data_IF_068481372048
#
_entry.id   IF_068481372048
#
_cell.length_a   1.000
_cell.length_b   1.000
_cell.length_c   1.000
_cell.angle_alpha   90.00
_cell.angle_beta   90.00
_cell.angle_gamma   90.00
#
_symmetry.space_group_name_H-M   'P 1'
#
loop_
_entity.id
_entity.type
_entity.pdbx_description
1 polymer ?
#
# COMPACT_ATOMS: atom_id res chain seq x y z
N UNK A 1 -30.47 20.42 10.74
CA UNK A 1 -29.49 19.19 10.39
C UNK A 1 -30.58 18.26 10.00
N UNK A 2 -29.69 18.10 8.81
CA UNK A 2 -30.74 17.27 7.62
C UNK A 2 -29.78 15.88 8.32
N UNK A 3 -31.03 14.88 8.31
CA UNK A 3 -30.27 12.86 8.31
C UNK A 3 -30.36 12.79 6.98
N UNK A 4 -28.93 12.71 6.59
CA UNK A 4 -28.91 12.30 5.50
C UNK A 4 -29.16 10.74 5.48
N UNK A 5 -30.14 10.46 3.97
CA UNK A 5 -30.88 9.02 3.85
C UNK A 5 -29.55 8.08 4.22
N UNK A 6 -29.55 6.63 4.70
CA UNK A 6 -28.33 5.94 4.76
C UNK A 6 -27.88 5.87 3.53
N UNK A 7 -26.40 5.98 3.41
CA UNK A 7 -26.23 5.77 1.63
C UNK A 7 -26.15 4.04 1.69
N UNK A 8 -26.89 3.80 0.76
CA UNK A 8 -27.06 2.31 0.64
C UNK A 8 -25.17 1.92 0.32
N UNK A 9 -25.04 0.75 0.48
CA UNK A 9 -23.58 0.28 0.75
C UNK A 9 -23.39 0.21 -0.88
N UNK A 10 -23.88 0.35 -1.92
CA UNK A 10 -23.18 0.62 -3.38
C UNK A 10 -22.81 2.36 -3.69
N UNK A 11 -23.49 3.32 -3.07
CA UNK A 11 -23.01 4.69 -2.92
C UNK A 11 -21.92 4.75 -2.24
N UNK A 12 -21.58 4.12 -0.89
CA UNK A 12 -20.54 3.89 -0.26
C UNK A 12 -19.79 3.50 -0.87
N UNK A 13 -19.39 2.41 -1.97
CA UNK A 13 -18.51 1.69 -2.56
C UNK A 13 -17.81 2.59 -3.32
N UNK A 14 -18.74 3.33 -4.29
CA UNK A 14 -18.87 4.45 -4.90
C UNK A 14 -18.10 5.37 -4.84
N UNK A 15 -18.29 5.70 -3.70
CA UNK A 15 -17.33 7.24 -3.21
C UNK A 15 -16.48 6.54 -3.25
N UNK A 16 -16.22 5.57 -2.29
CA UNK A 16 -14.39 5.10 -1.79
C UNK A 16 -13.62 5.40 -2.99
N UNK A 17 -13.80 4.66 -3.97
CA UNK A 17 -13.29 4.38 -5.38
C UNK A 17 -12.71 5.51 -5.91
N UNK A 18 -13.83 6.62 -6.08
CA UNK A 18 -13.54 8.01 -6.19
C UNK A 18 -12.38 8.52 -5.70
N UNK A 19 -12.66 8.55 -3.96
CA UNK A 19 -11.41 9.09 -3.28
C UNK A 19 -10.66 9.06 -3.27
N UNK A 20 -10.46 7.43 -3.58
CA UNK A 20 -8.99 6.42 -3.53
C UNK A 20 -7.47 7.09 -3.93
N UNK A 21 -7.64 7.93 -5.39
CA UNK A 21 -6.31 8.35 -5.76
C UNK A 21 -5.93 9.74 -4.43
N UNK A 22 -6.58 9.99 -3.92
CA UNK A 22 -6.42 10.77 -2.82
C UNK A 22 -4.96 10.30 -1.83
N UNK A 23 -5.15 9.15 -1.73
CA UNK A 23 -4.37 8.09 -0.87
C UNK A 23 -2.66 8.08 -1.73
N UNK A 24 -2.27 7.96 -2.78
CA UNK A 24 -1.11 8.37 -3.11
C UNK A 24 -0.51 9.53 -3.29
N UNK A 25 -1.93 10.56 -2.96
CA UNK A 25 -1.48 11.73 -3.50
C UNK A 25 -0.55 12.48 -2.00
N UNK A 26 -1.30 11.88 -1.31
CA UNK A 26 -1.01 12.25 0.09
C UNK A 26 0.59 11.76 0.34
N UNK A 27 0.65 10.97 0.23
CA UNK A 27 1.90 9.56 0.02
C UNK A 27 3.23 10.08 -0.76
N UNK A 28 3.08 10.18 -1.80
CA UNK A 28 3.74 10.41 -3.36
C UNK A 28 4.07 12.12 -2.88
N UNK A 29 3.41 12.91 -2.20
CA UNK A 29 3.82 14.61 -1.66
C UNK A 29 5.41 14.03 -0.87
N UNK A 30 5.03 13.14 0.05
CA UNK A 30 5.60 12.80 0.43
C UNK A 30 7.71 12.38 -0.27
N UNK A 31 7.10 11.56 -1.43
CA UNK A 31 8.43 11.20 -1.94
C UNK A 31 8.97 12.67 -2.91
N UNK A 32 8.36 13.72 -3.33
CA UNK A 32 8.67 14.83 -3.43
C UNK A 32 9.41 15.53 -2.00
N UNK A 33 8.75 15.63 -1.13
CA UNK A 33 9.29 17.01 -0.28
C UNK A 33 10.51 16.14 0.68
N UNK A 34 10.66 15.11 1.01
CA UNK A 34 11.56 14.41 1.54
C UNK A 34 12.55 14.00 0.97
N UNK A 35 13.91 13.94 1.06
CA UNK A 35 14.50 14.73 2.40
C UNK A 35 14.23 16.66 2.03
N UNK A 36 14.48 16.99 0.94
CA UNK A 36 14.14 17.91 0.41
C UNK A 36 12.97 18.04 -1.18
N UNK A 37 12.65 19.43 -1.53
CA UNK A 37 11.99 19.38 -2.79
C UNK A 37 12.96 19.09 -3.71
N UNK A 38 11.87 17.94 -4.58
CA UNK A 38 12.53 18.06 -5.90
C UNK A 38 11.65 18.02 -7.40
N UNK A 39 11.77 18.77 -8.20
CA UNK A 39 10.92 18.96 -9.06
C UNK A 39 10.54 17.71 -10.11
N UNK A 40 11.97 16.96 -9.80
CA UNK A 40 11.74 15.86 -10.91
C UNK A 40 10.57 15.00 -10.49
N UNK A 41 10.63 14.51 -9.09
CA UNK A 41 9.99 13.64 -8.42
C UNK A 41 8.47 14.22 -8.56
N UNK A 42 8.45 15.76 -8.70
CA UNK A 42 6.96 16.94 -8.70
C UNK A 42 6.57 16.21 -10.23
N UNK A 43 7.29 15.89 -10.67
CA UNK A 43 6.82 15.71 -12.33
C UNK A 43 6.26 14.25 -12.21
N UNK A 44 7.21 13.40 -11.98
CA UNK A 44 6.52 11.78 -11.98
C UNK A 44 5.40 11.94 -11.14
N UNK A 45 5.49 12.12 -10.17
CA UNK A 45 4.08 11.87 -9.08
C UNK A 45 2.94 12.41 -9.83
N UNK A 46 3.01 13.92 -10.38
CA UNK A 46 2.24 14.72 -10.84
C UNK A 46 1.50 13.82 -12.60
N UNK A 47 2.42 13.04 -12.42
CA UNK A 47 1.74 12.27 -13.91
C UNK A 47 0.87 10.65 -13.65
N UNK A 48 1.79 10.31 -12.42
CA UNK A 48 1.11 9.02 -12.02
C UNK A 48 -0.19 9.71 -12.01
N UNK A 49 -0.31 10.83 -10.73
CA UNK A 49 -1.60 11.02 -10.35
C UNK A 49 -2.86 11.39 -11.37
N UNK A 50 -1.96 12.07 -12.45
CA UNK A 50 -2.94 12.37 -13.66
C UNK A 50 -3.31 11.36 -14.62
N UNK A 51 -2.67 9.96 -14.28
CA UNK A 51 -3.17 9.17 -15.11
C UNK A 51 -4.30 8.53 -14.00
N UNK A 52 -3.99 7.98 -12.70
CA UNK A 52 -4.93 8.02 -11.79
C UNK A 52 -6.17 8.37 -11.89
N UNK A 53 -6.13 9.81 -11.95
CA UNK A 53 -7.66 10.70 -11.61
C UNK A 53 -8.00 10.29 -12.96
N UNK A 54 -7.37 10.51 -14.09
CA UNK A 54 -8.03 10.35 -15.58
C UNK A 54 -8.79 8.93 -15.52
N UNK A 55 -8.45 7.98 -15.38
CA UNK A 55 -9.13 6.41 -14.94
C UNK A 55 -9.71 6.23 -14.03
N UNK A 56 -10.32 6.97 -13.20
CA UNK A 56 -10.93 6.75 -11.95
C UNK A 56 -12.08 8.26 -12.71
N UNK A 57 -12.08 9.25 -13.08
CA UNK A 57 -12.62 9.96 -13.98
C UNK A 57 -13.92 9.26 -15.33
N UNK A 58 -13.07 8.59 -16.03
CA UNK A 58 -13.45 7.82 -16.92
C UNK A 58 -14.66 7.07 -16.60
N UNK A 59 -13.78 5.71 -15.39
CA UNK A 59 -14.70 5.24 -14.83
C UNK A 59 -16.29 5.81 -14.06
N UNK A 60 -15.87 6.63 -13.71
CA UNK A 60 -17.27 7.24 -13.69
C UNK A 60 -18.16 8.00 -14.76
N UNK A 61 -17.79 8.52 -15.58
CA UNK A 61 -18.27 8.88 -16.77
C UNK A 61 -19.11 7.49 -17.62
N UNK A 62 -18.38 6.12 -17.21
CA UNK A 62 -18.87 4.92 -17.94
C UNK A 62 -19.44 4.21 -16.99
N UNK A 63 -19.76 4.33 -15.42
CA UNK A 63 -20.50 4.24 -14.44
C UNK A 63 -20.15 2.80 -14.34
N UNK A 64 -18.80 2.95 -14.40
CA UNK A 64 -17.99 1.53 -13.82
C UNK A 64 -18.12 1.13 -12.13
N UNK A 65 -18.64 2.13 -11.84
CA UNK A 65 -18.84 1.92 -10.30
C UNK A 65 -19.80 0.86 -9.91
N UNK A 66 -20.47 0.16 -10.95
CA UNK A 66 -21.23 -0.88 -10.67
C UNK A 66 -20.01 -2.61 -10.81
N UNK A 67 -19.15 -2.29 -11.71
CA UNK A 67 -18.42 -3.38 -11.71
C UNK A 67 -17.42 -3.79 -10.63
N UNK A 68 -17.50 -5.01 -9.81
CA UNK A 68 -16.68 -5.08 -8.62
C UNK A 68 -15.40 -5.18 -8.99
N UNK A 69 -15.38 -5.86 -10.44
CA UNK A 69 -13.92 -5.88 -10.75
C UNK A 69 -12.74 -4.96 -11.11
N UNK A 70 -14.02 -3.96 -11.51
CA UNK A 70 -13.50 -2.39 -12.31
C UNK A 70 -12.96 -1.56 -10.79
N UNK A 71 -13.66 -2.23 -9.63
CA UNK A 71 -13.51 -1.39 -8.15
C UNK A 71 -12.51 -2.00 -7.63
N UNK A 72 -11.90 -3.29 -7.66
CA UNK A 72 -10.83 -4.33 -6.96
C UNK A 72 -9.42 -3.79 -8.07
N UNK A 73 -9.73 -4.06 -9.00
CA UNK A 73 -8.37 -3.65 -10.18
C UNK A 73 -8.20 -1.51 -9.39
N UNK A 74 -9.04 -0.87 -9.50
CA UNK A 74 -8.30 0.17 -9.35
C UNK A 74 -8.33 0.34 -7.60
N UNK A 75 -8.68 -0.41 -7.08
CA UNK A 75 -7.91 -0.64 -5.70
C UNK A 75 -6.42 -1.05 -5.79
N UNK A 76 -6.55 -2.58 -6.57
CA UNK A 76 -5.04 -2.72 -6.76
C UNK A 76 -3.95 -1.70 -6.94
N UNK A 77 -4.40 -0.87 -8.20
CA UNK A 77 -3.27 0.46 -8.71
C UNK A 77 -3.10 1.38 -8.20
N UNK A 78 -4.07 1.34 -6.92
CA UNK A 78 -4.02 2.87 -6.14
C UNK A 78 -3.16 2.70 -5.34
N UNK A 79 -3.50 0.96 -4.38
CA UNK A 79 -2.51 0.85 -3.26
C UNK A 79 -1.35 0.32 -4.00
N UNK A 80 -1.17 -0.50 -4.96
CA UNK A 80 0.45 -0.51 -5.23
C UNK A 80 1.15 0.41 -5.90
N UNK A 81 0.68 1.54 -6.58
CA UNK A 81 0.99 2.54 -6.75
C UNK A 81 1.33 3.72 -5.02
N UNK A 82 0.70 3.83 -4.14
CA UNK A 82 0.88 3.60 -3.04
C UNK A 82 1.92 3.60 -2.13
N UNK A 83 2.23 2.28 -2.19
CA UNK A 83 3.31 1.37 -2.30
C UNK A 83 4.57 1.47 -2.43
N UNK A 84 4.83 1.76 -3.80
CA UNK A 84 5.74 2.37 -4.55
C UNK A 84 6.54 3.63 -3.97
N UNK A 85 5.05 4.61 -4.29
CA UNK A 85 5.68 5.78 -3.45
C UNK A 85 6.65 5.63 -1.62
N UNK A 86 6.11 4.73 -0.82
CA UNK A 86 6.58 4.46 0.18
C UNK A 86 7.73 4.21 -0.05
N UNK A 87 8.41 3.78 -0.72
CA UNK A 87 9.94 3.16 -0.67
C UNK A 87 10.57 4.61 -0.96
N UNK A 88 10.85 5.55 -2.13
CA UNK A 88 11.11 6.74 -2.31
C UNK A 88 11.91 7.42 -1.22
N UNK A 89 11.27 7.81 -0.05
CA UNK A 89 11.53 8.35 0.89
C UNK A 89 12.85 7.91 1.57
N UNK A 90 13.13 6.85 1.42
CA UNK A 90 14.24 6.16 1.61
C UNK A 90 15.32 6.01 0.51
N UNK A 91 15.11 6.26 -0.05
CA UNK A 91 15.97 6.07 -1.16
C UNK A 91 16.59 6.94 -1.47
N UNK A 92 15.78 8.49 -1.03
CA UNK A 92 16.07 9.69 -1.44
C UNK A 92 16.59 10.31 -0.22
N UNK A 93 16.56 10.05 0.93
CA UNK A 93 17.53 10.33 2.18
C UNK A 93 18.44 9.79 2.33
N UNK A 94 19.05 8.64 1.41
CA UNK A 94 20.14 7.76 1.65
C UNK A 94 21.14 8.67 0.74
N UNK A 95 21.11 9.72 -0.35
CA UNK A 95 21.47 9.99 -1.21
C UNK A 95 21.12 9.56 -2.65
N UNK A 96 20.44 8.45 -2.86
CA UNK A 96 19.74 8.03 -4.50
C UNK A 96 20.96 6.82 -4.91
N UNK A 97 21.43 6.45 -4.08
CA UNK A 97 22.41 5.41 -5.27
C UNK A 97 21.41 4.31 -5.71
N UNK A 98 22.06 3.75 -7.06
CA UNK A 98 21.24 3.06 -7.94
C UNK A 98 21.38 1.82 -7.31
N UNK A 99 22.38 1.33 -6.96
CA UNK A 99 22.15 -0.52 -6.55
C UNK A 99 20.63 -0.41 -5.35
N UNK A 100 20.58 0.55 -4.58
CA UNK A 100 19.85 0.51 -3.16
C UNK A 100 18.23 0.52 -4.56
N UNK A 101 17.73 1.61 -5.13
CA UNK A 101 16.89 1.31 -6.00
C UNK A 101 16.60 0.19 -6.70
N UNK A 102 17.95 -0.41 -7.05
CA UNK A 102 17.43 -1.68 -7.66
C UNK A 102 16.84 -2.77 -6.38
N UNK A 103 17.26 -3.25 -5.47
CA UNK A 103 17.28 -3.48 -4.10
C UNK A 103 15.98 -3.31 -3.74
N UNK A 104 15.24 -1.92 -3.72
CA UNK A 104 14.08 -1.95 -3.23
C UNK A 104 13.13 -1.91 -4.69
N UNK A 105 13.29 -1.87 -5.74
CA UNK A 105 11.99 -2.22 -6.60
C UNK A 105 12.34 -3.63 -7.04
N UNK A 106 13.54 -4.39 -6.47
CA UNK A 106 13.29 -6.27 -6.59
C UNK A 106 12.59 -6.58 -5.28
N UNK A 107 12.43 -6.20 -4.49
CA UNK A 107 11.89 -6.29 -3.16
C UNK A 107 10.17 -6.15 -3.56
N UNK A 108 10.08 -4.86 -4.05
CA UNK A 108 8.49 -4.36 -4.76
C UNK A 108 7.98 -6.24 -5.20
N UNK A 109 9.23 -5.70 -6.70
CA UNK A 109 8.50 -6.59 -7.46
C UNK A 109 8.39 -8.08 -6.89
N UNK A 110 9.13 -8.45 -6.01
CA UNK A 110 8.97 -9.94 -5.38
C UNK A 110 7.77 -9.80 -4.22
N UNK A 111 7.62 -9.15 -3.62
CA UNK A 111 6.75 -9.00 -2.91
C UNK A 111 5.00 -9.00 -3.70
N UNK A 112 5.18 -7.73 -4.90
CA UNK A 112 3.95 -7.91 -5.74
C UNK A 112 3.89 -10.01 -6.62
N UNK A 113 4.74 -10.26 -7.19
CA UNK A 113 4.64 -11.73 -7.60
C UNK A 113 4.09 -12.77 -6.39
N UNK A 114 4.42 -12.92 -5.14
CA UNK A 114 4.67 -13.55 -4.54
C UNK A 114 2.89 -13.33 -3.95
N UNK A 115 2.59 -11.84 -3.30
CA UNK A 115 1.30 -12.09 -3.25
C UNK A 115 0.11 -12.03 -4.17
N UNK A 116 0.35 -12.06 -5.24
CA UNK A 116 -0.26 -12.42 -6.72
C UNK A 116 -0.07 -13.80 -6.52
N UNK A 117 0.78 -14.67 -6.43
CA UNK A 117 0.76 -15.89 -6.95
C UNK A 117 -0.03 -16.61 -5.43
N UNK A 118 0.14 -16.29 -4.30
CA UNK A 118 -0.76 -16.66 -3.18
C UNK A 118 -1.91 -15.86 -2.17
N UNK A 119 -2.44 -15.13 -3.58
CA UNK A 119 -3.52 -14.50 -3.07
C UNK A 119 -4.74 -14.66 -2.20
N UNK A 120 -5.26 -15.95 -2.87
CA UNK A 120 -6.13 -16.59 -2.20
C UNK A 120 -5.54 -17.37 -0.77
N UNK A 121 -4.51 -17.47 -0.70
CA UNK A 121 -4.11 -17.86 1.10
C UNK A 121 -4.01 -16.68 1.33
N UNK A 122 -3.33 -15.58 0.95
CA UNK A 122 -3.50 -14.17 1.74
C UNK A 122 -4.80 -13.83 2.14
N UNK A 123 -5.90 -13.78 1.34
CA UNK A 123 -7.38 -13.32 1.87
C UNK A 123 -7.82 -13.98 2.90
N UNK A 124 -7.41 -15.29 2.60
CA UNK A 124 -8.02 -16.47 3.28
C UNK A 124 -7.39 -16.37 4.77
N UNK A 125 -6.07 -16.24 4.63
CA UNK A 125 -5.05 -16.25 5.81
C UNK A 125 -4.84 -15.08 6.71
N UNK A 126 -4.45 -13.94 5.84
CA UNK A 126 -4.15 -12.82 6.47
C UNK A 126 -5.35 -11.91 6.82
N UNK A 127 -6.30 -11.58 5.67
CA UNK A 127 -7.26 -10.54 5.92
C UNK A 127 -8.60 -11.33 6.15
N UNK A 128 -8.85 -12.46 6.46
CA UNK A 128 -9.84 -13.00 7.24
C UNK A 128 -9.82 -12.82 8.34
N UNK A 129 -11.40 -12.14 8.89
CA UNK A 129 -11.54 -11.99 10.38
C UNK A 129 -11.46 -13.04 11.05
N UNK A 130 -11.52 -14.23 10.80
CA UNK A 130 -11.41 -16.07 10.95
C UNK A 130 -10.46 -16.34 11.51
N UNK A 131 -9.43 -16.11 10.68
CA UNK A 131 -7.70 -16.62 11.08
C UNK A 131 -7.34 -15.73 11.70
N UNK A 132 -7.33 -14.58 11.92
CA UNK A 132 -7.05 -13.81 12.89
C UNK A 132 -7.24 -13.67 14.49
N UNK A 133 -8.72 -14.81 14.25
CA UNK A 133 -8.85 -15.02 16.08
C UNK A 133 -8.29 -16.52 16.52
N UNK A 134 -7.55 -17.10 15.17
CA UNK A 134 -7.19 -18.36 16.00
C UNK A 134 -5.89 -18.05 16.60
N UNK A 135 -5.28 -19.15 17.44
CA UNK A 135 -4.36 -19.05 17.79
C UNK A 135 -2.61 -18.82 17.22
N UNK A 136 -2.68 -19.35 16.37
CA UNK A 136 -1.87 -19.02 15.12
C UNK A 136 -1.79 -17.52 14.24
N UNK A 137 -2.72 -17.50 14.09
CA UNK A 137 -2.97 -15.97 13.41
C UNK A 137 -2.58 -15.20 14.24
N UNK A 138 -3.24 -15.11 15.72
CA UNK A 138 -2.69 -14.35 16.53
C UNK A 138 -0.97 -13.83 16.51
N UNK A 139 -0.59 -15.42 16.64
CA UNK A 139 0.62 -15.82 16.78
C UNK A 139 1.74 -15.10 15.58
N UNK A 140 1.19 -14.88 14.37
CA UNK A 140 2.04 -14.71 13.13
C UNK A 140 1.53 -13.01 13.14
N UNK A 141 0.45 -12.09 13.63
CA UNK A 141 -0.12 -11.31 13.37
C UNK A 141 1.26 -10.34 14.68
N UNK A 142 1.55 -10.88 15.91
CA UNK A 142 2.17 -10.61 16.81
C UNK A 142 4.12 -10.10 16.19
N UNK A 143 4.00 -11.48 15.78
CA UNK A 143 5.43 -11.81 15.03
C UNK A 143 5.77 -10.81 14.43
N UNK A 144 5.06 -10.37 13.15
CA UNK A 144 5.30 -9.69 12.24
C UNK A 144 4.76 -8.04 12.57
N UNK A 145 3.86 -8.05 13.76
CA UNK A 145 4.17 -6.61 14.03
C UNK A 145 5.36 -6.45 15.20
N UNK A 146 6.49 -7.28 16.11
CA UNK A 146 7.07 -7.20 16.84
C UNK A 146 8.50 -7.09 15.92
N UNK A 147 8.45 -8.00 14.84
CA UNK A 147 9.32 -7.65 13.37
C UNK A 147 9.60 -6.05 13.21
N UNK A 148 8.14 -5.74 13.02
CA UNK A 148 8.45 -4.46 12.72
C UNK A 148 9.04 -3.00 13.50
N UNK A 149 8.04 -3.98 14.93
CA UNK A 149 8.87 -2.79 15.98
C UNK A 149 10.38 -3.06 16.37
N UNK A 150 10.63 -4.31 16.15
CA UNK A 150 11.77 -4.68 15.99
C UNK A 150 13.10 -4.22 15.36
N UNK A 151 12.62 -3.84 13.83
CA UNK A 151 13.22 -3.02 12.87
C UNK A 151 13.44 -1.51 13.28
N UNK A 152 12.28 -1.18 13.47
CA UNK A 152 12.59 0.13 14.13
C UNK A 152 13.02 0.71 15.29
N UNK A 153 13.08 -0.33 16.31
CA UNK A 153 14.00 0.36 17.29
C UNK A 153 15.39 -0.38 17.29
N UNK A 154 15.57 -1.45 16.09
CA UNK A 154 17.18 -1.53 15.95
C UNK A 154 17.77 -0.80 15.10
N UNK A 155 17.08 0.27 14.37
CA UNK A 155 17.27 0.70 13.59
C UNK A 155 17.91 2.17 14.04
N UNK A 156 17.47 1.95 15.23
CA UNK A 156 17.79 3.47 16.31
C UNK A 156 19.63 3.89 16.40
N UNK A 157 20.09 2.32 16.81
CA UNK A 157 21.71 2.08 17.17
C UNK A 157 22.29 2.02 15.42
N UNK A 158 21.84 1.70 14.45
CA UNK A 158 22.19 1.98 13.30
C UNK A 158 22.26 2.75 12.90
N UNK A 159 21.42 3.91 13.02
CA UNK A 159 20.95 5.19 12.38
C UNK A 159 21.49 6.23 13.12
N UNK A 160 21.99 5.40 14.81
CA UNK A 160 23.03 6.70 15.40
C UNK A 160 24.37 6.68 14.73
N UNK A 161 24.64 5.18 15.09
CA UNK A 161 26.77 5.42 14.05
C UNK A 161 26.35 5.78 12.54
N UNK A 162 25.17 5.57 11.73
CA UNK A 162 25.20 6.66 10.58
C UNK A 162 25.31 8.16 10.79
N UNK A 163 24.76 8.63 11.74
CA UNK A 163 24.73 10.11 12.28
C UNK A 163 26.35 10.23 12.33
N UNK A 164 26.53 9.66 13.15
CA UNK A 164 27.54 9.65 14.10
C UNK A 164 29.22 9.68 12.75
N UNK A 165 29.12 8.85 11.64
CA UNK A 165 30.23 8.81 10.60
C UNK A 165 29.98 9.54 9.76
N UNK A 166 28.85 9.65 9.24
CA UNK A 166 27.93 10.07 7.55
C UNK A 166 27.65 11.29 7.67
N UNK A 167 26.99 11.39 9.08
CA UNK A 167 26.15 13.22 9.05
C UNK A 167 24.93 13.11 9.07
N UNK A 168 24.42 11.57 8.82
CA UNK A 168 22.85 11.58 8.32
C UNK A 168 22.17 12.38 9.76
N UNK A 169 20.41 12.48 9.29
CA UNK A 169 19.43 12.85 10.11
C UNK A 169 19.35 11.84 10.20
N UNK A 170 19.54 11.28 11.72
CA UNK A 170 18.93 9.87 12.59
C UNK A 170 17.15 9.88 12.24
N UNK A 171 16.80 10.63 12.48
CA UNK A 171 15.24 10.75 12.52
C UNK A 171 14.64 10.44 11.42
N UNK A 172 14.90 11.35 10.01
CA UNK A 172 14.56 11.61 8.80
C UNK A 172 14.75 9.75 8.47
N UNK A 173 16.09 9.18 8.56
CA UNK A 173 16.36 7.58 8.22
C UNK A 173 15.48 6.82 8.91
N UNK A 174 15.42 7.18 10.25
CA UNK A 174 14.59 6.12 10.97
C UNK A 174 13.23 5.99 10.23
N UNK A 175 12.48 6.90 9.95
CA UNK A 175 10.96 7.24 9.51
C UNK A 175 10.90 6.95 8.16
N UNK A 176 11.85 7.19 6.95
CA UNK A 176 11.87 6.49 5.75
C UNK A 176 12.05 5.26 5.76
N UNK A 177 12.93 4.37 6.32
CA UNK A 177 12.67 3.07 6.83
C UNK A 177 12.18 2.97 7.05
N UNK A 178 11.07 3.05 7.92
CA UNK A 178 9.95 2.44 8.66
C UNK A 178 9.08 2.88 7.57
N UNK A 179 9.01 3.42 6.66
CA UNK A 179 7.81 3.53 5.44
C UNK A 179 7.91 2.28 4.54
N UNK A 180 9.24 1.26 4.18
CA UNK A 180 9.54 0.61 3.52
C UNK A 180 8.27 -0.76 4.26
N UNK A 181 8.53 -1.25 5.44
CA UNK A 181 7.82 -2.72 5.84
C UNK A 181 6.37 -1.84 5.71
N UNK A 182 5.47 -0.97 5.72
CA UNK A 182 4.55 -0.12 5.81
C UNK A 182 3.87 -0.48 4.02
N UNK A 183 5.09 0.16 2.93
CA UNK A 183 4.68 -0.62 1.68
C UNK A 183 4.47 -1.97 0.88
N UNK A 184 5.12 -2.78 2.49
CA UNK A 184 5.14 -4.25 1.92
C UNK A 184 3.76 -4.57 2.50
N UNK A 185 3.18 -4.16 3.53
CA UNK A 185 2.08 -4.32 4.43
C UNK A 185 0.87 -3.74 3.51
N UNK A 186 0.94 -2.67 2.59
CA UNK A 186 -0.10 -2.36 1.66
C UNK A 186 -0.48 -3.55 0.67
N UNK A 187 1.15 -4.01 0.23
CA UNK A 187 1.09 -4.56 -1.25
C UNK A 187 0.64 -5.98 -1.03
N UNK A 188 0.63 -6.68 0.43
CA UNK A 188 -0.13 -7.89 0.78
C UNK A 188 -1.38 -7.66 1.13
N UNK A 189 -1.32 -6.33 1.52
CA UNK A 189 -3.31 -6.49 1.80
C UNK A 189 -4.43 -6.14 0.52
N UNK A 190 -3.26 -5.19 -0.22
CA UNK A 190 -4.53 -4.54 -1.27
C UNK A 190 -4.11 -4.72 -2.73
N UNK A 191 -3.05 -5.99 -2.97
CA UNK A 191 -3.04 -6.54 -4.38
C UNK A 191 -3.11 -7.85 -4.19
N UNK A 192 -3.72 -8.70 -2.62
CA UNK A 192 -4.17 -9.59 -2.86
C UNK A 192 -5.74 -9.41 -3.07
N UNK A 193 -6.48 -8.71 -3.05
CA UNK A 193 -7.32 -8.32 -4.03
C UNK A 193 -7.88 -8.45 -5.20
N UNK A 194 -6.67 -8.46 -5.80
CA UNK A 194 -6.66 -9.41 -7.01
C UNK A 194 -7.63 -10.29 -7.44
N UNK A 195 -7.63 -11.27 -6.19
CA UNK A 195 -8.75 -12.25 -6.16
C UNK A 195 -10.41 -12.04 -6.86
N UNK A 196 -10.29 -10.70 -6.15
CA UNK A 196 -11.50 -10.12 -6.63
C UNK A 196 -11.94 -9.73 -7.73
N UNK A 197 -11.13 -9.66 -8.72
CA UNK A 197 -10.79 -9.01 -10.06
C UNK A 197 -10.82 -10.38 -10.47
N UNK A 198 -10.54 -11.18 -10.52
CA UNK A 198 -10.86 -12.68 -11.16
C UNK A 198 -11.88 -13.20 -11.15
N UNK A 199 -12.44 -13.40 -9.74
CA UNK A 199 -13.49 -14.04 -9.04
C UNK A 199 -14.39 -12.66 -8.39
N UNK A 200 -15.41 -12.27 -8.79
CA UNK A 200 -15.98 -11.30 -8.38
C UNK A 200 -17.02 -11.79 -7.36
N UNK A 201 -16.82 -12.98 -7.15
CA UNK A 201 -18.37 -13.40 -6.24
C UNK A 201 -17.63 -14.07 -5.18
N UNK A 202 -16.49 -13.86 -5.11
CA UNK A 202 -15.54 -14.75 -4.08
C UNK A 202 -15.97 -14.62 -2.57
N UNK A 203 -16.10 -13.22 -2.18
CA UNK A 203 -17.26 -13.27 -0.56
C UNK A 203 -18.43 -14.02 -0.58
N UNK A 204 -19.14 -14.30 -1.70
CA UNK A 204 -20.52 -14.73 -1.82
C UNK A 204 -19.81 -16.46 -1.11
N UNK A 205 -19.13 -16.72 -2.40
CA UNK A 205 -18.81 -18.53 -2.31
C UNK A 205 -18.16 -18.91 -1.06
N UNK A 206 -16.98 -17.80 -0.83
CA UNK A 206 -16.25 -18.00 0.60
C UNK A 206 -17.32 -17.78 1.84
N UNK A 207 -18.47 -17.81 1.87
CA UNK A 207 -19.69 -17.85 3.12
C UNK A 207 -20.83 -18.93 2.76
N UNK A 208 -20.73 -19.27 1.88
CA UNK A 208 -21.13 -20.41 1.44
C UNK A 208 -20.74 -22.20 1.49
N UNK A 209 -19.22 -21.81 1.17
CA UNK A 209 -18.45 -22.73 1.46
C UNK A 209 -17.51 -22.54 2.70
N UNK A 210 -17.91 -23.10 4.07
CA UNK A 210 -16.84 -22.50 4.80
C UNK A 210 -15.61 -23.43 5.37
N UNK A 211 -15.08 -24.52 4.69
CA UNK A 211 -14.63 -25.77 4.92
C UNK A 211 -13.41 -25.68 3.94
#
# INVERSE_FOLDING_TARGET
MKIKPEETAAEQAARNVYMSPFIPCLVGFGAVVIPHWSSTYALIWGLILTLLILRVFLGYLKQMHRDYKWHALTGVLVYDTTAFFLFIPFWRVVGEPLWLLFVLIGIYVLCLILTHYFRYVVVEGVLSARWRKTKFGRLYWTAAFLLVTGTAGGSYGFARTLQVFQGYNTALFVISACLIPFGIIIIIGFHSLWVRVENPDYDLESEENPN
#
